data_IF_214760788297
#
_entry.id   IF_214760788297
#
_cell.length_a   1.000
_cell.length_b   1.000
_cell.length_c   1.000
_cell.angle_alpha   90.00
_cell.angle_beta   90.00
_cell.angle_gamma   90.00
#
_symmetry.space_group_name_H-M   'P 1'
#
loop_
_entity.id
_entity.type
_entity.pdbx_description
1 polymer ?
#
# COMPACT_ATOMS: atom_id res chain seq x y z
N UNK A 1 21.36 22.83 -6.08
CA UNK A 1 20.00 21.86 -5.83
C UNK A 1 20.35 20.61 -6.90
N UNK A 2 20.18 19.48 -6.22
CA UNK A 2 20.29 18.72 -7.60
C UNK A 2 19.31 18.40 -8.43
N UNK A 3 19.61 18.33 -9.92
CA UNK A 3 18.51 18.27 -10.61
C UNK A 3 17.97 16.90 -10.59
N UNK A 4 16.63 16.87 -10.94
CA UNK A 4 16.44 15.31 -11.44
C UNK A 4 16.93 14.80 -12.22
N UNK A 5 17.38 13.15 -12.53
CA UNK A 5 18.08 12.52 -13.13
C UNK A 5 17.72 11.41 -13.98
N UNK A 6 17.31 11.75 -14.97
CA UNK A 6 15.99 10.99 -16.26
C UNK A 6 17.14 9.92 -16.94
N UNK A 7 17.13 8.79 -16.56
CA UNK A 7 17.37 7.71 -17.33
C UNK A 7 16.25 6.74 -18.11
N UNK A 8 16.67 6.86 -19.62
CA UNK A 8 16.15 5.51 -20.29
C UNK A 8 16.45 4.12 -20.00
N UNK A 9 15.40 3.17 -20.04
CA UNK A 9 16.32 1.81 -19.56
C UNK A 9 14.94 0.87 -20.83
N UNK A 10 15.71 0.47 -21.75
CA UNK A 10 15.49 -0.51 -22.70
C UNK A 10 15.33 -2.01 -22.88
N UNK A 11 14.51 -2.90 -22.74
CA UNK A 11 14.56 -4.31 -22.28
C UNK A 11 14.80 -4.95 -24.41
N UNK A 12 15.88 -5.06 -24.47
CA UNK A 12 15.89 -5.36 -25.97
C UNK A 12 15.02 -6.77 -26.47
N UNK A 13 14.92 -7.69 -25.58
CA UNK A 13 14.05 -8.73 -25.30
C UNK A 13 12.78 -8.39 -25.91
N UNK A 14 12.16 -7.83 -24.89
CA UNK A 14 10.88 -7.15 -24.87
C UNK A 14 10.58 -6.43 -26.14
N UNK A 15 11.57 -5.54 -26.70
CA UNK A 15 11.31 -4.50 -27.94
C UNK A 15 10.55 -3.23 -27.11
N UNK A 16 10.97 -3.09 -25.50
CA UNK A 16 9.94 -2.04 -24.56
C UNK A 16 10.85 -1.23 -23.65
N UNK A 17 10.47 0.06 -22.78
CA UNK A 17 11.39 0.83 -22.24
C UNK A 17 10.98 1.10 -21.17
N UNK A 18 11.33 2.00 -20.37
CA UNK A 18 10.96 2.96 -19.47
C UNK A 18 11.85 4.00 -19.27
N UNK A 19 11.50 5.27 -18.64
CA UNK A 19 11.85 5.88 -17.77
C UNK A 19 12.36 5.94 -16.68
N UNK A 20 13.41 6.00 -15.67
CA UNK A 20 13.62 6.20 -14.42
C UNK A 20 13.89 7.09 -14.03
N UNK A 21 13.69 7.97 -12.91
CA UNK A 21 13.90 9.09 -12.64
C UNK A 21 13.89 9.06 -11.15
N UNK A 22 15.03 9.79 -10.80
CA UNK A 22 15.83 10.08 -9.35
C UNK A 22 14.87 11.79 -9.56
N UNK A 23 14.13 11.35 -8.40
CA UNK A 23 13.62 12.45 -7.95
C UNK A 23 14.43 13.60 -7.04
N UNK A 24 14.32 14.92 -6.85
CA UNK A 24 15.24 15.62 -5.88
C UNK A 24 14.95 15.41 -4.29
N UNK A 25 13.40 15.14 -4.07
CA UNK A 25 13.04 14.71 -3.15
C UNK A 25 13.31 13.14 -2.53
N UNK A 26 14.14 12.64 -3.32
CA UNK A 26 14.50 10.76 -3.32
C UNK A 26 13.63 10.02 -3.63
N UNK A 27 12.50 10.55 -4.19
CA UNK A 27 11.32 9.56 -4.76
C UNK A 27 11.86 9.15 -6.32
N UNK A 28 11.92 7.32 -6.05
CA UNK A 28 12.18 7.12 -7.63
C UNK A 28 10.89 7.50 -8.08
N UNK A 29 10.96 7.63 -9.91
CA UNK A 29 9.61 7.73 -10.52
C UNK A 29 9.90 6.56 -11.95
N UNK A 30 8.78 6.28 -11.85
CA UNK A 30 8.96 4.97 -13.17
C UNK A 30 8.07 5.52 -14.16
N UNK A 31 8.18 5.60 -15.67
CA UNK A 31 7.39 6.23 -16.61
C UNK A 31 7.35 4.79 -17.53
N UNK A 32 6.52 3.91 -17.51
CA UNK A 32 6.72 3.51 -19.07
C UNK A 32 5.06 3.35 -20.25
N UNK A 33 5.79 4.05 -21.13
CA UNK A 33 4.53 4.72 -22.43
C UNK A 33 3.87 3.49 -22.85
N UNK A 34 2.73 3.62 -23.30
CA UNK A 34 2.18 2.32 -24.25
C UNK A 34 1.39 3.38 -25.29
N UNK A 35 1.31 3.59 -26.22
CA UNK A 35 1.02 4.23 -27.33
C UNK A 35 -0.10 3.61 -27.72
N UNK A 36 -0.68 2.26 -28.01
CA UNK A 36 -1.76 1.86 -28.18
C UNK A 36 -2.83 1.94 -27.05
N UNK A 37 -2.47 2.19 -25.72
CA UNK A 37 -3.27 1.59 -24.58
C UNK A 37 -4.03 3.61 -24.26
N UNK A 38 -5.41 3.64 -24.49
CA UNK A 38 -6.05 4.41 -24.16
C UNK A 38 -6.43 4.92 -22.66
N UNK A 39 -5.77 3.88 -21.80
CA UNK A 39 -6.15 4.17 -20.46
C UNK A 39 -4.42 4.13 -19.79
N UNK A 40 -4.45 5.18 -18.83
CA UNK A 40 -3.33 5.36 -17.86
C UNK A 40 -3.34 4.74 -16.50
N UNK A 41 -2.29 4.06 -15.89
CA UNK A 41 -2.26 3.30 -14.63
C UNK A 41 -1.28 4.01 -13.77
N UNK A 42 -1.85 4.67 -12.54
CA UNK A 42 -0.66 5.20 -11.82
C UNK A 42 -0.93 4.51 -10.51
N UNK A 43 0.56 3.75 -9.97
CA UNK A 43 0.73 3.21 -8.71
C UNK A 43 1.60 4.44 -8.18
N UNK A 44 1.39 4.52 -6.92
CA UNK A 44 2.06 5.09 -5.16
C UNK A 44 2.23 3.82 -4.36
N UNK A 45 3.48 3.31 -4.53
CA UNK A 45 4.36 2.48 -3.49
C UNK A 45 5.07 2.60 -2.81
N UNK A 46 5.33 2.14 -1.50
CA UNK A 46 5.97 2.10 -0.58
C UNK A 46 6.39 0.31 -0.01
N UNK A 47 7.89 0.50 0.29
CA UNK A 47 8.53 -0.68 0.74
C UNK A 47 8.25 -1.28 2.42
N UNK A 48 6.41 -0.97 2.36
CA UNK A 48 6.34 -1.41 4.06
C UNK A 48 5.04 -2.44 3.54
N UNK A 49 5.35 -3.41 4.18
CA UNK A 49 4.06 -4.49 4.18
C UNK A 49 3.96 -5.03 5.59
N UNK A 50 2.81 -6.02 5.20
CA UNK A 50 2.33 -7.09 6.62
C UNK A 50 4.03 -7.93 7.36
N UNK A 51 4.78 -7.95 6.91
CA UNK A 51 5.98 -8.06 7.49
C UNK A 51 6.72 -7.13 8.48
N UNK A 52 6.91 -5.91 7.65
CA UNK A 52 7.22 -4.96 8.71
C UNK A 52 6.92 -4.27 9.97
N UNK A 53 6.78 -5.77 10.94
CA UNK A 53 6.30 -5.01 12.49
C UNK A 53 7.47 -4.87 13.39
N UNK A 54 8.58 -4.85 12.78
CA UNK A 54 9.89 -4.18 13.89
C UNK A 54 10.98 -3.72 12.83
N UNK A 55 10.51 -2.09 12.80
CA UNK A 55 11.41 -1.99 12.11
C UNK A 55 12.68 -0.59 13.59
N UNK A 56 13.53 0.07 12.15
CA UNK A 56 14.14 1.17 13.34
C UNK A 56 13.65 2.40 12.10
N UNK A 57 13.52 3.18 12.78
CA UNK A 57 13.29 4.58 11.66
C UNK A 57 14.73 5.49 11.73
N UNK A 58 15.02 6.16 11.01
CA UNK A 58 16.22 7.10 10.47
C UNK A 58 16.62 8.45 11.96
N UNK A 59 15.71 8.31 12.42
CA UNK A 59 15.11 9.36 13.12
C UNK A 59 15.27 8.80 15.13
N UNK A 60 15.45 7.64 14.48
CA UNK A 60 15.32 6.86 16.62
C UNK A 60 16.44 6.22 16.05
N UNK A 61 17.29 5.72 17.56
CA UNK A 61 17.95 4.93 18.10
C UNK A 61 17.84 3.35 18.40
N UNK A 62 16.40 3.30 18.60
CA UNK A 62 15.72 1.79 18.99
C UNK A 62 14.87 1.48 17.61
N UNK A 63 14.34 0.26 18.20
CA UNK A 63 13.51 -0.19 17.16
C UNK A 63 12.29 0.06 18.06
N UNK A 64 11.41 -0.03 16.71
CA UNK A 64 9.84 0.06 16.86
C UNK A 64 9.48 -1.05 16.33
N UNK A 65 8.14 -1.90 17.54
CA UNK A 65 7.61 -3.38 17.17
C UNK A 65 6.28 -2.23 17.19
N UNK A 66 5.69 -2.57 15.77
CA UNK A 66 3.69 -2.42 15.93
C UNK A 66 3.15 -3.43 16.00
N UNK A 67 1.33 -3.79 15.99
CA UNK A 67 1.11 -4.96 15.87
C UNK A 67 1.04 -5.83 14.29
N UNK A 68 0.75 -6.73 14.18
CA UNK A 68 0.60 -7.10 13.12
C UNK A 68 -0.62 -6.52 12.48
N UNK A 69 -0.84 -6.27 10.95
CA UNK A 69 -1.98 -5.87 10.38
C UNK A 69 -1.70 -4.23 10.09
N UNK A 70 -0.93 -3.96 11.07
CA UNK A 70 -0.80 -2.49 10.63
C UNK A 70 -0.47 -1.76 9.69
N UNK A 71 0.42 -2.41 8.13
CA UNK A 71 0.42 -1.94 6.81
C UNK A 71 -1.03 -2.41 6.55
N UNK A 72 -1.99 -3.18 6.73
CA UNK A 72 -2.77 -3.46 5.95
C UNK A 72 -4.29 -1.87 6.40
N UNK A 73 -4.49 -2.17 7.68
CA UNK A 73 -5.01 -0.96 8.47
C UNK A 73 -4.58 0.80 8.24
N UNK A 74 -3.57 0.58 7.83
CA UNK A 74 -3.11 2.23 7.13
C UNK A 74 -3.11 2.31 5.60
N UNK A 75 -3.40 1.11 5.08
CA UNK A 75 -3.99 0.96 3.76
C UNK A 75 -5.41 1.56 3.46
N UNK A 76 -6.11 0.88 4.34
CA UNK A 76 -7.49 1.51 4.63
C UNK A 76 -7.74 3.14 4.87
N UNK A 77 -6.99 3.39 6.14
CA UNK A 77 -7.09 4.27 6.68
C UNK A 77 -6.83 5.63 5.51
N UNK A 78 -5.60 5.58 4.85
CA UNK A 78 -5.26 6.25 4.31
C UNK A 78 -6.64 7.54 2.92
N UNK A 79 -7.41 5.79 2.56
CA UNK A 79 -8.89 6.49 2.01
C UNK A 79 -9.73 7.31 2.43
N UNK A 80 -9.64 7.25 3.86
CA UNK A 80 -10.63 8.34 4.59
C UNK A 80 -10.14 10.07 4.62
N UNK A 81 -10.73 10.77 4.68
CA UNK A 81 -10.30 12.12 4.86
C UNK A 81 -11.27 12.87 5.41
N UNK A 82 -11.09 14.27 5.77
CA UNK A 82 -12.11 14.89 6.72
C UNK A 82 -13.65 14.80 6.15
N UNK A 83 -13.62 15.37 4.51
CA UNK A 83 -14.82 16.01 3.99
C UNK A 83 -15.39 15.15 3.15
N UNK A 84 -14.39 13.91 2.26
CA UNK A 84 -14.97 12.74 2.20
C UNK A 84 -14.30 11.69 1.85
N UNK A 85 -14.80 10.08 1.61
CA UNK A 85 -14.30 9.15 1.38
C UNK A 85 -13.42 9.14 -0.10
N UNK A 86 -12.59 8.72 -0.13
CA UNK A 86 -11.54 9.03 -1.43
C UNK A 86 -12.25 7.65 -2.47
N UNK A 87 -12.35 6.55 -1.84
CA UNK A 87 -13.32 5.71 -3.10
C UNK A 87 -15.01 6.50 -3.20
N UNK A 88 -15.30 7.20 -2.79
CA UNK A 88 -16.68 7.75 -3.21
C UNK A 88 -16.39 9.23 -3.98
N UNK A 89 -15.02 9.74 -4.32
CA UNK A 89 -14.71 10.31 -5.34
C UNK A 89 -14.07 9.76 -6.80
N UNK A 90 -13.91 8.91 -6.68
CA UNK A 90 -13.24 8.11 -7.67
C UNK A 90 -13.26 6.53 -7.76
N UNK A 91 -13.89 6.23 -8.78
CA UNK A 91 -15.06 5.18 -9.36
C UNK A 91 -13.81 3.88 -9.98
N UNK A 92 -12.47 4.75 -9.68
CA UNK A 92 -11.01 3.16 -10.36
C UNK A 92 -9.82 3.59 -9.13
N UNK A 93 -10.49 3.59 -7.88
CA UNK A 93 -8.97 4.12 -7.29
C UNK A 93 -9.18 2.60 -6.78
N UNK A 94 -7.95 2.02 -6.48
CA UNK A 94 -7.48 0.85 -5.40
C UNK A 94 -6.51 0.61 -4.53
N UNK A 95 -6.16 0.05 -3.81
CA UNK A 95 -4.85 -0.03 -2.81
C UNK A 95 -5.11 -1.80 -2.49
N UNK A 96 -3.69 -2.20 -2.35
CA UNK A 96 -3.48 -3.27 -1.58
C UNK A 96 -2.04 -3.38 -0.73
N UNK A 97 -2.36 -4.32 0.18
CA UNK A 97 -1.27 -4.72 1.22
C UNK A 97 -0.69 -6.01 0.66
N UNK A 98 0.56 -6.24 0.45
CA UNK A 98 1.30 -7.55 0.42
C UNK A 98 2.46 -7.71 1.53
N UNK A 99 2.94 -8.90 1.67
CA UNK A 99 3.97 -8.89 2.53
C UNK A 99 5.11 -7.56 2.86
N UNK A 100 5.63 -6.98 1.75
CA UNK A 100 6.75 -6.44 1.68
C UNK A 100 6.95 -5.11 0.87
N UNK A 101 4.95 -4.69 0.48
CA UNK A 101 4.58 -3.41 -0.22
C UNK A 101 3.08 -3.08 0.60
N UNK A 102 3.11 -1.86 0.36
CA UNK A 102 1.45 -1.57 0.07
C UNK A 102 1.60 -0.63 -1.03
N UNK A 103 0.54 -0.79 -2.02
CA UNK A 103 0.31 -0.04 -3.24
C UNK A 103 -1.13 0.60 -3.04
N UNK A 104 -1.00 2.04 -3.86
CA UNK A 104 -2.03 3.06 -3.84
C UNK A 104 -2.25 3.29 -5.26
N UNK A 105 -3.14 3.29 -6.20
CA UNK A 105 -3.56 3.18 -7.13
C UNK A 105 -4.59 3.75 -8.02
N UNK A 106 -4.84 4.53 -9.09
CA UNK A 106 -5.84 4.59 -9.89
C UNK A 106 -5.70 3.79 -11.34
N UNK A 107 -7.02 4.12 -12.03
CA UNK A 107 -6.98 3.96 -13.49
C UNK A 107 -7.69 4.59 -14.51
N UNK A 108 -7.23 5.31 -15.00
CA UNK A 108 -8.40 6.75 -15.68
C UNK A 108 -8.08 6.53 -17.21
N UNK A 109 -9.14 6.92 -17.71
CA UNK A 109 -8.82 7.30 -19.47
C UNK A 109 -9.08 8.82 -20.07
N UNK A 110 -9.24 9.80 -18.77
CA UNK A 110 -8.65 10.98 -18.90
C UNK A 110 -8.56 11.95 -17.99
N UNK A 111 -8.33 13.35 -17.46
CA UNK A 111 -8.26 13.81 -16.18
C UNK A 111 -7.21 13.27 -15.51
N UNK A 112 -6.31 12.93 -16.24
CA UNK A 112 -5.16 11.91 -15.73
C UNK A 112 -4.29 12.71 -14.34
N UNK A 113 -4.17 14.08 -14.37
CA UNK A 113 -3.87 15.09 -13.54
C UNK A 113 -4.43 15.43 -12.08
N UNK A 114 -5.75 15.45 -12.49
CA UNK A 114 -6.58 15.60 -11.40
C UNK A 114 -6.75 14.12 -10.33
N UNK A 115 -6.29 13.50 -11.11
CA UNK A 115 -6.54 12.02 -9.95
C UNK A 115 -5.16 11.54 -9.25
N UNK A 116 -4.10 12.33 -10.22
CA UNK A 116 -2.77 11.71 -10.01
C UNK A 116 -2.65 12.89 -8.58
N UNK A 117 -3.15 13.60 -8.40
CA UNK A 117 -3.22 14.79 -7.90
C UNK A 117 -3.39 14.42 -6.32
N UNK A 118 -4.72 13.84 -6.31
CA UNK A 118 -5.89 13.09 -5.57
C UNK A 118 -5.04 12.11 -4.82
N UNK A 119 -4.01 10.97 -6.01
CA UNK A 119 -3.46 10.21 -5.34
C UNK A 119 -2.23 10.43 -4.28
N UNK A 120 -1.77 11.50 -4.59
CA UNK A 120 -0.73 12.22 -4.00
C UNK A 120 -1.30 12.65 -2.76
N UNK A 121 -2.30 13.57 -2.68
CA UNK A 121 -2.65 13.97 -1.61
C UNK A 121 -3.41 13.28 -0.39
N UNK A 122 -3.62 11.92 -0.79
CA UNK A 122 -4.36 10.96 0.18
C UNK A 122 -3.33 10.56 0.93
N UNK A 123 -2.16 10.33 0.12
CA UNK A 123 -1.03 9.34 0.72
C UNK A 123 -0.03 10.46 1.58
N UNK A 124 -0.31 11.92 1.05
CA UNK A 124 0.64 12.88 2.15
C UNK A 124 -0.23 13.13 3.48
N UNK A 125 -1.73 13.34 3.27
CA UNK A 125 -2.27 13.77 4.29
C UNK A 125 -3.47 12.82 4.78
N UNK A 126 -3.07 11.84 5.44
CA UNK A 126 -3.53 11.16 6.45
C UNK A 126 -4.25 11.59 7.42
N UNK A 127 -5.58 11.22 7.46
CA UNK A 127 -6.80 11.82 8.65
C UNK A 127 -6.60 10.34 9.74
N UNK A 128 -6.12 10.92 10.83
CA UNK A 128 -6.76 9.79 12.18
C UNK A 128 -7.09 10.59 13.05
N UNK A 129 -8.61 9.80 13.43
CA UNK A 129 -9.34 10.32 14.99
C UNK A 129 -9.47 8.75 15.45
N UNK A 130 -9.58 9.20 16.65
CA UNK A 130 -9.78 7.73 17.66
C UNK A 130 -11.39 7.15 17.06
N UNK A 131 -12.29 7.82 16.89
CA UNK A 131 -13.52 7.46 16.26
C UNK A 131 -13.44 6.80 14.74
N UNK A 132 -12.47 7.49 14.46
CA UNK A 132 -12.68 6.43 12.30
C UNK A 132 -11.31 5.43 12.75
N UNK A 133 -10.27 5.50 14.35
CA UNK A 133 -9.70 4.53 14.05
C UNK A 133 -10.71 2.63 14.32
N UNK A 134 -11.09 3.14 15.63
CA UNK A 134 -12.32 2.51 15.99
C UNK A 134 -12.95 2.06 15.15
N UNK A 135 -13.97 2.66 13.97
CA UNK A 135 -14.77 2.24 13.24
C UNK A 135 -13.78 1.24 12.17
N UNK A 136 -12.34 1.66 11.74
CA UNK A 136 -12.01 0.90 11.15
C UNK A 136 -11.37 -0.59 11.71
N UNK A 137 -11.16 -0.86 12.48
CA UNK A 137 -11.00 -1.86 13.98
C UNK A 137 -11.99 -2.92 13.31
N UNK A 138 -13.30 -2.43 13.18
CA UNK A 138 -14.59 -2.90 13.35
C UNK A 138 -14.22 -3.96 12.05
N UNK A 139 -14.33 -2.69 11.03
CA UNK A 139 -14.23 -3.30 9.30
C UNK A 139 -13.68 -4.25 9.05
N UNK A 140 -12.23 -3.97 9.33
CA UNK A 140 -11.37 -5.03 8.98
C UNK A 140 -11.49 -6.60 9.99
N UNK A 141 -11.93 -6.53 11.11
CA UNK A 141 -12.41 -7.34 11.62
C UNK A 141 -13.40 -8.22 11.47
N UNK A 142 -14.52 -7.51 10.17
CA UNK A 142 -15.48 -8.37 9.82
C UNK A 142 -14.67 -9.03 8.60
N UNK A 143 -13.58 -8.30 7.85
CA UNK A 143 -12.88 -8.92 6.68
C UNK A 143 -11.56 -9.63 7.51
N UNK A 144 -11.17 -9.74 8.24
CA UNK A 144 -10.15 -11.04 8.94
C UNK A 144 -11.37 -12.13 8.84
N UNK A 145 -12.81 -12.29 9.32
CA UNK A 145 -13.74 -13.19 9.59
C UNK A 145 -13.74 -13.76 8.20
N UNK A 146 -14.17 -12.80 7.27
CA UNK A 146 -14.46 -13.00 5.55
C UNK A 146 -13.04 -14.02 5.34
N UNK A 147 -11.74 -13.62 5.58
CA UNK A 147 -10.71 -14.76 4.74
C UNK A 147 -10.81 -16.04 5.96
N UNK A 148 -11.13 -16.47 7.12
CA UNK A 148 -11.13 -17.43 7.94
C UNK A 148 -12.48 -18.42 7.04
N UNK A 149 -13.06 -17.65 6.46
CA UNK A 149 -14.41 -18.97 5.41
C UNK A 149 -13.55 -19.11 4.20
N UNK A 150 -12.59 -18.49 3.96
CA UNK A 150 -12.00 -18.86 2.77
C UNK A 150 -11.00 -20.13 3.00
N UNK A 151 -11.16 -21.25 2.38
CA UNK A 151 -10.47 -22.66 2.29
C UNK A 151 -9.23 -22.16 1.89
N UNK A 152 -8.76 -21.30 0.76
CA UNK A 152 -7.85 -21.11 0.12
C UNK A 152 -6.54 -19.97 1.05
N UNK A 153 -7.70 -19.01 1.60
CA UNK A 153 -7.07 -18.26 1.95
C UNK A 153 -6.66 -19.22 3.65
N UNK A 154 -7.61 -19.93 4.26
CA UNK A 154 -6.73 -20.73 5.41
C UNK A 154 -5.75 -21.36 5.09
N UNK A 155 -4.96 -22.61 4.11
CA UNK A 155 -4.64 -23.49 3.40
C UNK A 155 -3.59 -22.62 3.19
N UNK A 156 -3.41 -21.48 2.56
CA UNK A 156 -1.80 -20.69 2.48
C UNK A 156 -1.27 -20.18 4.11
N UNK A 157 -2.16 -20.10 4.53
CA UNK A 157 -1.55 -19.13 5.98
C UNK A 157 -1.24 -20.66 7.00
N UNK A 158 -1.98 -22.02 6.98
CA UNK A 158 -1.50 -22.79 7.72
C UNK A 158 -0.31 -23.41 6.81
N UNK A 159 -0.28 -23.11 5.57
CA UNK A 159 1.08 -24.00 4.96
C UNK A 159 2.61 -22.86 5.19
N UNK A 160 2.51 -21.78 5.25
CA UNK A 160 2.91 -20.65 5.81
C UNK A 160 3.55 -20.78 7.65
N UNK A 161 2.37 -20.89 8.45
CA UNK A 161 2.69 -21.06 9.38
C UNK A 161 3.40 -22.56 10.04
N UNK A 162 3.18 -23.57 8.98
CA UNK A 162 4.01 -24.87 9.13
C UNK A 162 5.23 -24.25 8.36
N UNK A 163 5.45 -23.51 7.44
CA UNK A 163 7.10 -23.37 7.11
C UNK A 163 8.28 -22.63 7.86
N UNK A 164 7.21 -21.56 8.47
CA UNK A 164 7.99 -20.45 8.95
C UNK A 164 7.96 -20.48 10.22
N UNK A 165 9.10 -20.64 11.29
CA UNK A 165 8.81 -20.88 12.25
C UNK A 165 9.04 -19.22 13.24
N UNK A 166 9.56 -18.23 12.87
CA UNK A 166 10.18 -16.98 13.00
C UNK A 166 9.42 -15.82 12.72
N UNK A 167 9.89 -15.91 10.81
CA UNK A 167 9.36 -15.15 10.24
C UNK A 167 8.20 -14.74 9.74
N UNK A 168 7.66 -13.06 10.19
CA UNK A 168 6.51 -12.85 10.02
C UNK A 168 5.58 -13.29 8.90
N UNK A 169 6.36 -13.59 7.74
CA UNK A 169 4.81 -14.29 6.75
C UNK A 169 4.14 -14.99 6.70
N UNK A 170 4.56 -16.21 7.74
CA UNK A 170 2.99 -17.05 8.72
C UNK A 170 1.92 -16.32 9.21
N UNK A 171 2.13 -14.60 9.70
CA UNK A 171 1.07 -13.94 10.09
C UNK A 171 0.29 -13.79 9.34
N UNK A 172 -0.68 -13.52 9.25
CA UNK A 172 -2.14 -12.90 8.29
C UNK A 172 -1.99 -11.42 7.74
N UNK A 173 -2.20 -10.78 6.70
CA UNK A 173 -1.69 -9.72 6.18
C UNK A 173 -2.68 -8.80 6.84
N UNK A 174 -3.74 -8.88 7.02
CA UNK A 174 -4.93 -8.32 7.89
C UNK A 174 -4.66 -8.21 9.17
N UNK A 175 -3.22 -9.36 9.67
CA UNK A 175 -3.47 -9.43 11.43
C UNK A 175 -4.17 -10.13 11.95
N UNK A 176 -4.38 -10.37 13.59
CA UNK A 176 -5.82 -10.62 14.24
C UNK A 176 -6.75 -9.64 14.77
N UNK A 177 -7.62 -9.85 15.17
CA UNK A 177 -8.80 -8.87 15.50
C UNK A 177 -7.98 -8.81 16.70
N UNK A 178 -7.55 -9.32 17.49
CA UNK A 178 -6.43 -9.08 18.50
C UNK A 178 -5.37 -7.93 18.27
N UNK A 179 -4.86 -8.03 17.37
CA UNK A 179 -3.51 -7.09 17.17
C UNK A 179 -4.14 -5.73 16.75
N UNK A 180 -5.18 -5.96 15.81
CA UNK A 180 -5.89 -5.10 15.30
C UNK A 180 -6.44 -4.28 16.61
N UNK A 181 -7.14 -4.60 17.41
CA UNK A 181 -7.37 -3.94 18.45
C UNK A 181 -5.97 -3.33 19.39
N UNK A 182 -5.29 -3.00 19.34
CA UNK A 182 -4.09 -2.58 19.67
C UNK A 182 -3.30 -1.24 18.98
N UNK A 183 -4.26 -1.19 17.65
CA UNK A 183 -3.67 -0.07 16.88
C UNK A 183 -4.55 1.26 17.40
N UNK A 184 -3.90 2.09 17.77
CA UNK A 184 -4.61 3.54 18.50
C UNK A 184 -3.62 4.53 17.54
#
# INVERSE_FOLDING_TARGET
MSENKITYIENAVLGEGYYSIEHKSGLRIFVYPKEEYTSTYAVFGTKYGSIDTRFKRSDRADFIEIPAGTAHFLEHKLFESEELDAFQRYAKTGASTSFDRTCYLFMCTGNFKENFEILIDFVRHPYFTEETVRKEQGIIGQEIDMYKDSPEWECLFNMLSAMYHKHPVRIDIAGTKQSISEIT
#
